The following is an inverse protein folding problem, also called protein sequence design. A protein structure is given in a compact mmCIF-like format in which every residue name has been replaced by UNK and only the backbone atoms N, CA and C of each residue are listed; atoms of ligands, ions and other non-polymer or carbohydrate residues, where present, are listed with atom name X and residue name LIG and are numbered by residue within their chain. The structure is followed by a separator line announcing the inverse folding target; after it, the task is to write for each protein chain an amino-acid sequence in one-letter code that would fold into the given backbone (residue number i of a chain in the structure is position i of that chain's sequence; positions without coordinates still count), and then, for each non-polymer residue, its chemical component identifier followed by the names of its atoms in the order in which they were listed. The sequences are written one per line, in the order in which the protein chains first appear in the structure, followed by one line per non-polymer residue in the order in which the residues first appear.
data_IF_277126086648
#
_entry.id   IF_277126086648
#
_cell.length_a   1.000
_cell.length_b   1.000
_cell.length_c   1.000
_cell.angle_alpha   90.00
_cell.angle_beta   90.00
_cell.angle_gamma   90.00
#
_symmetry.space_group_name_H-M   'P 1'
#
loop_
_entity.id
_entity.type
_entity.pdbx_description
1 polymer ?
#
# COMPACT_ATOMS: atom_id res chain seq x y z
N UNK A 1 -3.84 28.42 20.55
CA UNK A 1 -2.45 27.85 21.45
C UNK A 1 -2.42 26.32 21.17
N UNK A 2 -0.95 25.91 20.52
CA UNK A 2 -0.79 24.98 20.68
C UNK A 2 -0.44 23.74 21.84
N UNK A 3 -0.95 22.85 21.58
CA UNK A 3 -0.48 21.81 22.80
C UNK A 3 0.52 20.64 22.39
N UNK A 4 1.56 21.19 23.09
CA UNK A 4 3.03 20.59 22.86
C UNK A 4 3.06 18.98 23.46
N UNK A 5 3.34 17.97 23.10
CA UNK A 5 3.37 16.41 22.87
C UNK A 5 4.21 15.95 22.97
N UNK A 6 4.59 14.98 23.21
CA UNK A 6 5.83 14.06 23.10
C UNK A 6 5.66 12.51 22.75
N UNK A 7 5.75 11.92 21.99
CA UNK A 7 5.86 10.77 21.32
C UNK A 7 6.91 9.63 22.15
N UNK A 8 5.63 8.69 22.84
CA UNK A 8 6.47 7.49 23.81
C UNK A 8 6.62 6.32 22.71
N UNK A 9 5.24 6.11 21.84
CA UNK A 9 5.38 5.21 21.07
C UNK A 9 4.75 5.18 19.95
N UNK A 10 4.57 4.38 18.89
CA UNK A 10 4.00 4.61 17.87
C UNK A 10 4.09 3.50 17.07
N UNK A 11 2.71 2.81 16.57
CA UNK A 11 2.77 1.76 15.45
C UNK A 11 1.88 1.96 14.74
N UNK A 12 2.05 0.96 13.81
CA UNK A 12 0.75 0.96 12.93
C UNK A 12 1.55 0.15 11.67
N UNK A 13 -0.12 -0.50 11.09
CA UNK A 13 0.02 -1.76 10.09
C UNK A 13 1.11 -2.62 10.38
N UNK A 14 0.56 -4.02 10.13
CA UNK A 14 1.24 -5.23 10.23
C UNK A 14 2.46 -6.04 8.92
N UNK A 15 1.95 -5.49 7.80
CA UNK A 15 2.28 -6.07 7.06
C UNK A 15 2.63 -5.13 5.25
N UNK A 16 4.09 -5.29 4.80
CA UNK A 16 4.50 -4.53 4.26
C UNK A 16 3.81 -4.01 2.88
N UNK A 17 2.94 -5.07 2.50
CA UNK A 17 2.30 -5.14 0.71
C UNK A 17 0.71 -5.15 1.54
N UNK A 18 0.05 -4.58 2.82
CA UNK A 18 -1.12 -4.52 3.02
C UNK A 18 -1.03 -2.89 3.46
N UNK A 19 -2.23 -2.62 3.12
CA UNK A 19 -2.94 -0.95 3.71
C UNK A 19 -3.15 -1.28 4.97
N UNK A 20 -2.08 -0.26 6.47
CA UNK A 20 -3.08 -0.44 7.38
C UNK A 20 -3.92 -0.33 7.52
N UNK A 21 -4.74 -1.31 8.43
CA UNK A 21 -5.91 -1.26 9.10
C UNK A 21 -6.50 -0.36 10.49
N UNK A 22 -4.88 -0.19 11.21
CA UNK A 22 -4.85 0.46 12.70
C UNK A 22 -3.12 0.43 12.79
N UNK A 23 -3.37 1.67 13.52
CA UNK A 23 -2.48 2.38 14.65
C UNK A 23 -2.85 2.88 15.55
N UNK A 24 -1.54 2.90 16.65
CA UNK A 24 -1.37 3.27 18.11
C UNK A 24 -0.78 4.55 18.05
N UNK A 25 -0.79 5.03 18.97
CA UNK A 25 0.52 6.04 19.30
C UNK A 25 0.03 6.41 20.97
N UNK A 26 1.02 6.13 21.69
CA UNK A 26 1.68 7.09 23.09
C UNK A 26 2.16 8.22 23.69
N UNK A 27 1.40 9.19 24.09
CA UNK A 27 2.56 10.33 23.84
C UNK A 27 2.09 11.33 25.57
N UNK A 28 2.75 12.02 25.71
CA UNK A 28 2.70 12.93 26.49
C UNK A 28 2.74 14.20 26.58
N UNK A 29 1.56 14.65 27.27
CA UNK A 29 1.61 16.10 26.90
C UNK A 29 1.60 16.78 28.49
N UNK A 30 1.93 18.12 29.16
CA UNK A 30 1.24 18.81 29.98
C UNK A 30 0.49 18.36 30.46
N UNK A 31 0.42 18.29 32.36
CA UNK A 31 -0.74 18.38 33.02
C UNK A 31 -1.71 19.32 32.74
N UNK A 32 -1.60 20.16 33.14
CA UNK A 32 -2.48 21.35 32.56
C UNK A 32 -2.61 21.61 31.19
N UNK A 33 -2.71 21.08 30.52
CA UNK A 33 -3.04 20.65 29.10
C UNK A 33 -3.81 19.66 28.80
N UNK A 34 -3.46 18.70 29.42
CA UNK A 34 -5.11 17.66 29.31
C UNK A 34 -6.17 17.88 28.53
N UNK A 35 -7.06 18.55 29.26
CA UNK A 35 -8.24 18.71 28.73
C UNK A 35 -8.33 19.29 27.40
N UNK A 36 -7.26 20.55 27.15
CA UNK A 36 -7.30 21.20 25.94
C UNK A 36 -6.55 19.95 25.22
N UNK A 37 -6.28 19.04 25.27
CA UNK A 37 -5.54 18.08 24.46
C UNK A 37 -6.46 17.40 24.06
N UNK A 38 -8.00 16.28 24.71
CA UNK A 38 -8.88 16.20 24.24
C UNK A 38 -9.63 16.71 23.71
N UNK A 39 -9.92 18.00 23.60
CA UNK A 39 -10.61 19.13 23.33
C UNK A 39 -10.01 18.94 21.88
N UNK A 40 -9.56 19.10 21.63
CA UNK A 40 -8.05 19.20 20.18
C UNK A 40 -8.80 18.10 19.27
N UNK A 41 -7.88 16.86 20.18
CA UNK A 41 -8.28 15.58 19.99
C UNK A 41 -9.84 15.15 19.35
N UNK A 42 -10.71 15.44 19.95
CA UNK A 42 -12.32 15.35 19.66
C UNK A 42 -12.70 16.01 18.83
N UNK A 43 -12.07 17.16 18.50
CA UNK A 43 -12.29 18.33 17.09
C UNK A 43 -11.34 17.27 15.80
N UNK A 44 -10.50 16.83 15.87
CA UNK A 44 -9.79 15.93 14.91
C UNK A 44 -10.41 14.75 14.50
N UNK A 45 -10.68 13.72 15.41
CA UNK A 45 -11.78 12.74 15.90
C UNK A 45 -12.93 12.69 15.01
N UNK A 46 -14.03 14.10 15.06
CA UNK A 46 -14.88 14.33 14.80
C UNK A 46 -14.52 14.51 13.02
N UNK A 47 -13.60 15.58 12.52
CA UNK A 47 -13.21 15.71 11.09
C UNK A 47 -12.95 14.59 10.49
N UNK A 48 -12.44 14.13 11.06
CA UNK A 48 -11.76 12.91 10.29
C UNK A 48 -12.98 11.49 9.76
N UNK A 49 -13.96 11.15 11.28
CA UNK A 49 -14.64 10.42 10.92
C UNK A 49 -15.68 10.81 9.60
N UNK A 50 -16.07 12.31 9.60
CA UNK A 50 -17.12 13.01 8.94
C UNK A 50 -16.31 13.05 7.00
N UNK A 51 -14.69 12.75 6.98
CA UNK A 51 -14.26 13.25 5.45
C UNK A 51 -14.49 11.53 5.42
N UNK A 52 -14.19 10.35 6.03
CA UNK A 52 -13.97 9.12 5.82
C UNK A 52 -15.18 8.97 6.03
N UNK A 53 -16.57 9.05 6.32
CA UNK A 53 -17.82 8.31 6.38
C UNK A 53 -18.09 7.58 5.78
N UNK A 54 -17.73 7.88 4.39
CA UNK A 54 -18.35 6.78 3.06
C UNK A 54 -17.24 5.82 2.79
N UNK A 55 -16.33 5.51 2.81
CA UNK A 55 -15.17 5.14 2.42
C UNK A 55 -14.64 4.24 3.57
N UNK A 56 -14.74 4.42 4.90
CA UNK A 56 -14.51 3.74 6.26
C UNK A 56 -15.63 3.62 7.16
N UNK A 57 -16.85 2.95 6.81
CA UNK A 57 -17.57 2.67 7.79
C UNK A 57 -17.63 2.31 9.25
N UNK A 58 -16.45 1.63 9.19
CA UNK A 58 -15.56 1.08 10.72
C UNK A 58 -14.91 1.74 11.45
N UNK A 59 -14.59 2.70 10.82
CA UNK A 59 -13.82 3.69 11.79
C UNK A 59 -13.61 3.85 13.11
N UNK A 60 -12.83 3.33 13.54
CA UNK A 60 -13.34 3.78 15.11
C UNK A 60 -11.84 4.92 15.61
N UNK A 61 -11.69 5.80 16.54
CA UNK A 61 -10.60 6.57 16.60
C UNK A 61 -10.61 6.83 18.52
N UNK A 62 -9.91 6.44 19.16
CA UNK A 62 -10.02 6.87 20.49
C UNK A 62 -8.96 7.21 21.35
N UNK A 63 -9.61 8.09 22.22
CA UNK A 63 -7.96 8.04 22.73
C UNK A 63 -8.65 8.14 24.64
N UNK A 64 -7.51 7.40 25.32
CA UNK A 64 -7.57 6.70 26.81
C UNK A 64 -6.39 7.31 27.06
N UNK A 65 -7.20 7.84 28.59
CA UNK A 65 -5.75 7.70 29.46
C UNK A 65 -4.83 6.87 30.02
N UNK A 66 -3.93 6.88 30.41
CA UNK A 66 -2.54 5.95 30.75
C UNK A 66 -2.48 6.29 31.77
N UNK A 67 -2.94 5.20 32.92
CA UNK A 67 -2.21 5.37 34.31
C UNK A 67 -1.38 4.81 34.65
N UNK A 68 0.49 5.05 34.05
CA UNK A 68 1.28 5.13 34.30
C UNK A 68 2.53 5.37 35.02
N UNK A 69 3.34 4.89 36.40
CA UNK A 69 4.04 5.09 36.57
C UNK A 69 5.39 5.89 35.86
N UNK A 70 5.60 5.46 34.87
CA UNK A 70 6.94 5.34 34.00
C UNK A 70 6.86 5.64 32.77
N UNK A 71 6.30 6.59 31.55
CA UNK A 71 6.05 6.55 30.18
C UNK A 71 7.71 7.43 29.92
N UNK A 72 8.44 6.66 29.39
CA UNK A 72 9.41 7.59 28.65
C UNK A 72 8.99 7.83 27.00
N UNK A 73 8.90 9.31 27.12
CA UNK A 73 8.72 10.15 26.01
C UNK A 73 10.37 10.79 25.09
N UNK A 74 10.18 10.26 23.95
CA UNK A 74 11.71 10.87 23.25
C UNK A 74 11.01 12.93 23.52
N UNK A 75 12.15 13.59 23.05
CA UNK A 75 12.57 14.84 23.16
C UNK A 75 11.00 15.46 22.00
N UNK A 76 11.08 16.65 22.43
CA UNK A 76 10.08 17.72 21.47
C UNK A 76 10.62 17.29 19.99
N UNK A 77 11.93 17.80 20.11
CA UNK A 77 12.49 17.61 18.46
C UNK A 77 12.30 16.55 17.90
N UNK A 78 12.70 15.57 18.37
CA UNK A 78 12.69 14.02 17.75
C UNK A 78 11.31 13.65 17.80
N UNK A 79 10.07 14.11 18.49
CA UNK A 79 8.91 14.05 18.62
C UNK A 79 8.18 14.91 17.07
N UNK A 80 8.93 16.30 17.01
CA UNK A 80 8.64 17.15 15.66
C UNK A 80 9.33 16.12 13.97
N UNK A 81 10.45 15.55 14.35
CA UNK A 81 10.98 15.33 13.42
C UNK A 81 10.18 14.04 12.80
N UNK A 82 9.81 12.87 13.83
CA UNK A 82 8.85 11.79 13.71
C UNK A 82 7.73 11.93 12.97
N UNK A 83 7.19 13.16 13.53
CA UNK A 83 5.57 13.67 12.92
C UNK A 83 5.67 14.52 11.27
N UNK A 84 7.06 14.75 11.37
CA UNK A 84 7.32 15.88 9.98
C UNK A 84 7.75 14.83 8.83
N UNK A 85 8.51 13.68 9.71
CA UNK A 85 8.97 12.49 8.41
C UNK A 85 7.47 11.62 7.61
N UNK A 86 6.92 11.79 8.52
CA UNK A 86 5.28 10.57 8.40
C UNK A 86 4.77 11.60 7.63
N UNK A 87 4.57 13.08 7.55
CA UNK A 87 3.72 13.76 7.02
C UNK A 87 3.89 14.51 5.68
N UNK A 88 5.53 13.91 5.87
CA UNK A 88 6.34 14.53 4.07
C UNK A 88 6.21 13.15 3.61
N UNK A 89 6.47 11.82 3.64
CA UNK A 89 6.35 10.43 3.47
C UNK A 89 5.48 10.30 2.15
N UNK A 90 5.42 10.40 0.77
CA UNK A 90 4.86 10.03 0.15
C UNK A 90 3.75 9.01 0.30
N UNK A 91 2.11 8.75 0.43
CA UNK A 91 1.62 7.61 0.50
C UNK A 91 0.00 7.73 -0.19
N UNK A 92 -0.35 6.63 -0.60
CA UNK A 92 -1.25 6.37 -1.46
C UNK A 92 -1.20 6.74 -2.91
N UNK A 93 -1.99 6.81 -3.87
CA UNK A 93 -1.59 6.67 -5.38
C UNK A 93 -0.81 8.28 -5.85
N UNK A 94 -0.07 7.74 -6.56
CA UNK A 94 0.67 8.99 -6.93
C UNK A 94 0.00 9.38 -8.47
N UNK A 95 0.25 8.42 -9.18
CA UNK A 95 -0.24 8.41 -10.78
C UNK A 95 -1.03 7.32 -11.33
N UNK A 96 -2.36 7.85 -12.23
CA UNK A 96 -2.80 6.71 -13.12
C UNK A 96 -2.86 6.46 -14.20
N UNK A 97 -2.56 5.51 -14.77
CA UNK A 97 -2.84 5.28 -16.49
C UNK A 97 -3.18 6.67 -16.92
N UNK A 98 -2.62 7.11 -18.18
CA UNK A 98 -2.94 8.21 -19.17
C UNK A 98 -4.03 7.30 -19.90
N UNK A 99 -4.17 6.55 -20.45
CA UNK A 99 -4.96 5.83 -21.55
C UNK A 99 -5.75 5.16 -21.29
N UNK A 100 -6.04 4.66 -19.10
CA UNK A 100 -6.63 4.25 -18.76
C UNK A 100 -7.14 4.56 -17.60
N UNK A 101 -7.43 5.71 -17.55
CA UNK A 101 -7.43 6.41 -15.44
C UNK A 101 -8.25 5.90 -14.60
N UNK A 102 -8.88 4.93 -15.35
CA UNK A 102 -9.45 3.70 -14.05
C UNK A 102 -8.44 3.21 -13.60
N UNK A 103 -7.03 2.81 -13.76
CA UNK A 103 -6.30 2.08 -13.34
C UNK A 103 -4.94 3.31 -12.46
N UNK A 104 -4.86 2.14 -11.27
CA UNK A 104 -3.29 2.93 -10.75
C UNK A 104 -1.96 2.69 -11.65
N UNK A 105 -1.36 3.27 -11.88
CA UNK A 105 0.07 3.45 -12.71
C UNK A 105 1.44 3.52 -11.71
N UNK A 106 1.33 4.01 -10.74
CA UNK A 106 2.10 4.73 -9.50
C UNK A 106 1.78 4.41 -8.22
N UNK A 107 1.93 3.79 -7.04
CA UNK A 107 1.57 3.91 -5.95
C UNK A 107 2.25 3.82 -4.73
N UNK A 108 2.34 4.63 -3.41
CA UNK A 108 3.03 4.33 -2.57
C UNK A 108 2.33 3.54 -1.33
N UNK A 109 2.78 2.86 -0.49
CA UNK A 109 2.41 2.40 0.78
C UNK A 109 3.41 2.43 2.37
N UNK A 110 2.76 2.91 3.43
CA UNK A 110 3.47 3.29 4.31
C UNK A 110 2.79 1.90 4.93
N UNK A 111 3.47 0.57 4.81
CA UNK A 111 2.65 -0.63 4.87
C UNK A 111 3.38 -0.78 6.78
N UNK A 112 4.02 -0.45 7.46
CA UNK A 112 4.39 -0.63 8.83
C UNK A 112 5.69 0.48 9.31
N UNK A 113 5.11 0.96 10.66
CA UNK A 113 5.82 1.86 11.24
C UNK A 113 5.78 1.49 12.77
N UNK A 114 7.13 1.80 13.40
CA UNK A 114 7.04 2.09 14.72
C UNK A 114 7.96 2.27 15.09
N UNK A 115 7.99 3.66 16.41
CA UNK A 115 8.74 3.52 16.94
C UNK A 115 9.99 2.85 18.14
N UNK A 116 10.50 2.74 18.23
CA UNK A 116 11.52 1.97 19.32
C UNK A 116 12.39 2.84 20.07
N UNK A 117 13.11 2.25 21.23
CA UNK A 117 14.02 2.93 21.34
C UNK A 117 15.20 3.24 20.58
N UNK A 118 15.46 2.81 19.97
CA UNK A 118 16.67 3.22 18.97
C UNK A 118 15.97 4.17 17.56
N UNK A 119 14.83 4.13 17.65
CA UNK A 119 14.18 5.61 16.88
C UNK A 119 13.35 5.05 16.18
N UNK A 120 12.51 5.66 14.65
CA UNK A 120 11.53 5.77 14.45
C UNK A 120 12.08 4.49 12.96
N UNK A 121 11.55 3.46 12.90
CA UNK A 121 11.70 2.66 11.69
C UNK A 121 9.90 2.63 10.88
N UNK A 122 10.30 2.38 9.59
CA UNK A 122 9.25 2.50 8.60
C UNK A 122 9.56 1.97 7.36
N UNK A 123 8.27 1.25 6.80
CA UNK A 123 8.65 0.15 5.91
C UNK A 123 7.58 0.94 4.74
N UNK A 124 8.22 1.50 3.71
CA UNK A 124 7.46 1.79 2.63
C UNK A 124 7.36 0.64 1.58
N UNK A 125 6.71 0.46 0.86
CA UNK A 125 5.97 -0.05 -0.46
C UNK A 125 6.02 0.74 -1.85
N UNK A 126 7.04 0.67 -2.44
CA UNK A 126 6.79 1.55 -4.15
C UNK A 126 6.54 0.57 -4.94
N UNK A 127 5.22 0.67 -5.77
CA UNK A 127 4.80 -0.11 -6.63
C UNK A 127 4.46 1.11 -7.90
N UNK A 128 5.10 0.04 -9.39
CA UNK A 128 4.48 1.27 -10.45
C UNK A 128 4.58 0.03 -11.41
N UNK A 129 3.80 -0.01 -12.79
CA UNK A 129 4.31 -0.37 -13.84
C UNK A 129 5.19 0.17 -14.86
N UNK A 130 5.77 1.23 -15.03
CA UNK A 130 6.64 2.01 -15.08
C UNK A 130 7.87 2.57 -14.71
N UNK A 131 9.38 1.84 -14.87
CA UNK A 131 10.54 1.69 -14.44
C UNK A 131 10.67 2.93 -14.03
N UNK A 132 10.42 4.11 -14.70
CA UNK A 132 11.47 5.35 -14.85
C UNK A 132 10.17 6.30 -13.71
N UNK A 133 8.92 5.82 -13.40
CA UNK A 133 8.27 5.99 -12.15
C UNK A 133 8.50 5.56 -10.92
N UNK A 134 8.67 4.20 -10.99
CA UNK A 134 8.97 3.50 -9.73
C UNK A 134 10.47 3.61 -9.09
N UNK A 135 11.16 4.40 -10.14
CA UNK A 135 12.86 4.68 -9.30
C UNK A 135 12.30 6.48 -9.14
N UNK A 136 11.73 7.46 -9.71
CA UNK A 136 10.85 8.79 -9.26
C UNK A 136 10.35 8.30 -7.81
N UNK A 137 9.35 7.16 -7.30
CA UNK A 137 8.86 7.54 -6.26
C UNK A 137 9.64 6.55 -5.53
N UNK A 138 10.49 6.01 -5.87
CA UNK A 138 11.58 5.44 -4.71
C UNK A 138 12.00 6.48 -4.05
N UNK A 139 13.17 7.31 -5.36
CA UNK A 139 13.86 8.41 -4.49
C UNK A 139 13.19 9.66 -4.04
N UNK A 140 11.92 9.25 -4.35
CA UNK A 140 11.12 10.30 -3.62
C UNK A 140 11.17 9.92 -1.92
N UNK A 141 11.02 8.86 -1.94
CA UNK A 141 11.05 8.26 -0.57
C UNK A 141 12.01 8.69 0.38
N UNK A 142 13.36 7.94 -0.40
CA UNK A 142 14.69 8.18 -0.06
C UNK A 142 15.19 9.84 0.17
N UNK A 143 15.26 10.83 -0.59
CA UNK A 143 14.83 12.19 -0.34
C UNK A 143 14.59 12.74 1.04
N UNK A 144 12.88 12.38 1.12
CA UNK A 144 12.72 12.62 2.33
C UNK A 144 13.14 13.00 3.26
N UNK A 145 13.58 10.83 3.49
CA UNK A 145 14.19 10.48 4.75
C UNK A 145 15.21 10.75 5.09
N UNK A 146 16.42 10.97 3.94
CA UNK A 146 17.93 11.98 3.98
C UNK A 146 17.45 13.85 4.80
N UNK A 147 16.45 14.05 4.41
CA UNK A 147 16.18 15.46 4.76
C UNK A 147 15.79 15.47 6.33
N UNK A 148 15.12 14.56 6.38
CA UNK A 148 15.11 14.17 8.13
C UNK A 148 15.72 13.51 8.59
N UNK A 149 17.03 13.64 8.10
CA UNK A 149 18.24 12.30 8.87
C UNK A 149 18.42 11.16 9.02
N UNK A 150 17.57 10.52 8.43
CA UNK A 150 17.11 8.94 8.78
C UNK A 150 18.46 8.48 8.02
N UNK A 151 18.29 6.75 7.40
CA UNK A 151 19.07 5.77 7.29
C UNK A 151 18.31 5.17 6.06
N UNK A 152 17.94 5.11 4.72
CA UNK A 152 17.59 4.35 3.96
C UNK A 152 17.98 3.17 3.68
N UNK A 153 17.31 1.93 3.19
CA UNK A 153 17.62 0.64 2.59
C UNK A 153 16.79 0.08 1.82
N UNK A 154 16.93 0.01 0.61
CA UNK A 154 16.39 -0.83 -0.89
C UNK A 154 16.48 -2.38 -0.28
N UNK A 155 15.29 -3.00 -0.22
CA UNK A 155 15.29 -4.30 -0.36
C UNK A 155 15.10 -4.99 -0.75
N UNK A 156 14.35 -5.69 -1.76
CA UNK A 156 13.59 -6.86 -2.50
C UNK A 156 12.88 -5.15 -3.79
N UNK A 157 12.89 -5.33 -5.15
CA UNK A 157 12.17 -4.47 -6.13
C UNK A 157 12.18 -5.78 -7.46
N UNK A 158 10.69 -5.65 -7.83
CA UNK A 158 10.14 -6.09 -8.38
C UNK A 158 10.38 -5.44 -9.58
N UNK A 159 10.86 -5.96 -10.79
CA UNK A 159 10.49 -5.15 -12.04
C UNK A 159 9.09 -4.97 -12.66
N UNK A 160 8.94 -3.80 -13.15
CA UNK A 160 7.22 -3.22 -13.50
C UNK A 160 7.39 -4.20 -14.67
N UNK A 161 5.86 -4.52 -14.77
CA UNK A 161 5.42 -4.88 -15.61
C UNK A 161 4.68 -4.02 -16.42
N UNK A 162 4.91 -3.53 -17.40
CA UNK A 162 3.93 -2.76 -18.27
C UNK A 162 3.19 -2.88 -19.11
N UNK A 163 1.97 -2.95 -19.12
CA UNK A 163 0.64 -3.34 -19.66
C UNK A 163 1.25 -3.13 -21.61
N UNK A 164 0.60 -4.09 -21.98
CA UNK A 164 0.75 -3.77 -23.67
C UNK A 164 -1.02 -4.47 -24.21
N UNK A 165 -1.64 -3.33 -24.78
CA UNK A 165 -2.90 -3.92 -25.18
C UNK A 165 -2.85 -4.25 -26.62
N UNK A 166 -1.82 -4.07 -27.08
CA UNK A 166 -0.99 -4.76 -28.45
C UNK A 166 -0.60 -6.19 -28.44
N UNK A 167 -0.82 -6.47 -27.80
CA UNK A 167 0.23 -7.97 -27.16
C UNK A 167 -0.24 -8.80 -28.01
N UNK A 168 0.40 -9.22 -29.02
CA UNK A 168 0.03 -10.84 -29.40
C UNK A 168 -0.80 -12.03 -28.58
N UNK A 169 0.08 -12.63 -27.37
CA UNK A 169 -0.57 -13.61 -26.79
C UNK A 169 -1.78 -12.84 -26.00
N UNK A 170 -2.08 -11.32 -25.76
CA UNK A 170 -3.34 -11.38 -25.29
C UNK A 170 -4.21 -11.21 -26.03
N UNK A 171 -4.21 -10.70 -27.41
CA UNK A 171 -5.29 -10.89 -28.82
C UNK A 171 -5.47 -12.33 -28.61
N UNK A 172 -4.43 -13.68 -28.67
CA UNK A 172 -4.66 -14.72 -29.00
C UNK A 172 -5.74 -15.71 -27.65
N UNK A 173 -5.19 -14.94 -26.31
CA UNK A 173 -6.24 -15.07 -25.29
C UNK A 173 -7.18 -14.87 -25.29
N UNK A 174 -7.79 -13.66 -25.92
CA UNK A 174 -9.03 -13.26 -25.81
C UNK A 174 -9.90 -14.26 -27.11
N UNK A 175 -9.53 -14.56 -28.21
CA UNK A 175 -9.44 -14.98 -29.13
C UNK A 175 -10.11 -16.61 -28.68
N UNK A 176 -9.17 -17.67 -28.14
CA UNK A 176 -9.37 -18.41 -27.28
C UNK A 176 -10.48 -18.78 -26.28
N UNK A 177 -10.69 -17.60 -25.96
CA UNK A 177 -11.79 -17.53 -24.43
C UNK A 177 -13.06 -17.46 -24.75
N UNK A 178 -13.29 -16.70 -26.21
CA UNK A 178 -14.06 -16.43 -26.91
C UNK A 178 -14.88 -17.46 -27.61
N UNK A 179 -13.99 -18.37 -28.04
CA UNK A 179 -14.38 -19.35 -28.42
C UNK A 179 -14.42 -20.87 -27.72
N UNK A 180 -14.57 -20.47 -26.08
CA UNK A 180 -14.89 -21.42 -25.67
C UNK A 180 -15.99 -21.00 -24.77
N UNK A 181 -16.12 -19.88 -24.16
CA UNK A 181 -17.07 -19.50 -22.71
C UNK A 181 -18.25 -18.26 -23.82
N UNK A 182 -18.19 -18.17 -24.79
CA UNK A 182 -19.19 -16.98 -25.89
C UNK A 182 -19.00 -15.80 -25.23
N UNK A 183 -18.29 -15.30 -24.78
CA UNK A 183 -18.76 -14.13 -24.19
C UNK A 183 -16.77 -13.80 -24.25
N UNK A 184 -16.62 -12.44 -23.92
CA UNK A 184 -15.90 -11.57 -23.74
C UNK A 184 -14.74 -12.01 -22.41
N UNK A 185 -13.37 -11.36 -22.30
CA UNK A 185 -13.20 -11.83 -21.36
C UNK A 185 -12.68 -10.34 -20.66
N UNK A 186 -13.05 -10.72 -19.01
CA UNK A 186 -12.34 -9.60 -18.25
C UNK A 186 -11.06 -9.15 -18.52
N UNK A 187 -10.34 -7.82 -18.95
CA UNK A 187 -9.45 -7.54 -19.23
C UNK A 187 -9.23 -6.63 -17.62
N UNK A 188 -8.24 -6.76 -17.01
CA UNK A 188 -7.44 -5.94 -15.66
C UNK A 188 -6.20 -5.78 -15.78
N UNK A 189 -5.73 -4.44 -15.55
CA UNK A 189 -4.75 -4.28 -15.09
C UNK A 189 -4.18 -3.90 -13.76
N UNK A 190 -2.44 -4.45 -13.46
CA UNK A 190 -1.95 -4.22 -12.01
C UNK A 190 -0.79 -3.51 -12.50
N UNK A 191 -0.84 -2.77 -11.25
CA UNK A 191 0.84 -2.18 -10.94
C UNK A 191 1.79 -3.07 -9.99
N UNK A 192 0.88 -4.00 -9.47
CA UNK A 192 1.42 -5.40 -8.47
C UNK A 192 2.69 -6.08 -8.45
N UNK A 193 4.06 -6.06 -8.33
CA UNK A 193 4.66 -7.12 -8.31
C UNK A 193 4.19 -8.80 -8.55
N UNK A 194 3.98 -8.97 -10.19
CA UNK A 194 3.60 -9.88 -10.85
C UNK A 194 4.69 -10.66 -10.94
N UNK A 195 4.67 -12.38 -11.26
CA UNK A 195 6.20 -12.88 -11.39
C UNK A 195 6.20 -12.97 -13.31
N UNK A 196 4.83 -12.31 -14.17
CA UNK A 196 5.03 -11.86 -15.67
C UNK A 196 5.82 -10.91 -15.80
N UNK A 197 6.23 -9.47 -14.54
CA UNK A 197 7.09 -9.11 -14.99
C UNK A 197 8.53 -9.30 -14.43
N UNK A 198 8.96 -10.17 -13.99
CA UNK A 198 10.07 -11.52 -13.28
C UNK A 198 10.71 -11.97 -14.30
N UNK A 199 9.55 -12.50 -14.91
CA UNK A 199 10.51 -13.57 -16.34
C UNK A 199 10.24 -12.70 -17.87
N UNK A 200 9.25 -11.84 -17.58
CA UNK A 200 9.23 -10.57 -18.80
C UNK A 200 10.98 -10.05 -18.55
N UNK A 201 10.96 -9.76 -17.56
CA UNK A 201 12.86 -8.63 -17.45
C UNK A 201 13.97 -9.65 -17.60
N UNK A 202 14.02 -10.85 -16.85
CA UNK A 202 15.25 -12.09 -16.81
C UNK A 202 15.09 -12.68 -18.82
N UNK A 203 13.79 -12.42 -19.19
CA UNK A 203 13.85 -13.59 -20.31
C UNK A 203 14.24 -12.53 -21.54
N UNK A 204 14.40 -11.18 -21.43
CA UNK A 204 14.44 -10.06 -22.44
C UNK A 204 13.70 -9.52 -23.24
N UNK A 205 12.59 -9.27 -22.10
CA UNK A 205 11.51 -8.64 -22.33
C UNK A 205 10.05 -9.83 -23.12
N UNK A 206 9.89 -10.96 -22.98
CA UNK A 206 8.89 -11.59 -23.41
C UNK A 206 7.30 -10.76 -23.28
N UNK A 207 6.88 -11.53 -24.01
CA UNK A 207 5.19 -11.01 -23.87
C UNK A 207 4.71 -11.77 -23.02
N UNK A 208 4.07 -11.43 -22.67
CA UNK A 208 3.43 -12.58 -21.36
C UNK A 208 1.78 -11.82 -20.62
N UNK A 209 0.69 -12.51 -20.06
CA UNK A 209 0.18 -12.19 -19.72
C UNK A 209 -0.21 -13.15 -17.95
N UNK A 210 -1.11 -12.93 -17.41
CA UNK A 210 -1.23 -13.72 -16.30
C UNK A 210 -3.06 -13.91 -16.33
N UNK A 211 -3.27 -15.15 -15.81
CA UNK A 211 -4.40 -15.69 -15.84
C UNK A 211 -4.52 -16.64 -15.17
N UNK A 212 -5.81 -17.06 -14.17
CA UNK A 212 -5.81 -18.05 -13.29
C UNK A 212 -7.59 -18.22 -13.34
N UNK A 213 -7.47 -19.53 -12.18
CA UNK A 213 -8.76 -19.55 -11.55
C UNK A 213 -9.21 -18.31 -10.61
N UNK A 214 -11.27 -18.32 -10.54
CA UNK A 214 -11.47 -16.88 -9.56
C UNK A 214 -11.22 -17.06 -8.15
N UNK A 215 -10.08 -16.33 -7.43
CA UNK A 215 -10.00 -16.48 -6.51
C UNK A 215 -10.35 -15.01 -5.54
N UNK A 216 -10.83 -14.90 -4.29
CA UNK A 216 -11.95 -13.96 -3.48
C UNK A 216 -10.23 -13.69 -2.15
N UNK A 217 -10.70 -13.04 -1.52
CA UNK A 217 -9.97 -12.47 -0.09
C UNK A 217 -8.93 -12.56 -0.13
N UNK A 218 -7.75 -12.70 -1.58
CA UNK A 218 -6.64 -12.52 -1.67
C UNK A 218 -5.86 -12.24 -0.57
N UNK A 219 -4.69 -12.98 0.20
CA UNK A 219 -3.74 -12.58 1.26
C UNK A 219 -4.53 -12.54 2.07
N UNK A 220 -5.17 -12.64 2.67
CA UNK A 220 -6.12 -13.36 4.01
C UNK A 220 -6.41 -14.29 4.55
N UNK A 221 -6.76 -15.21 5.64
CA UNK A 221 -7.26 -15.56 5.93
C UNK A 221 -8.75 -16.50 5.69
N UNK A 222 -9.26 -15.47 5.13
CA UNK A 222 -10.24 -15.98 4.51
C UNK A 222 -9.94 -16.09 2.99
N UNK A 223 -9.12 -16.65 2.30
CA UNK A 223 -8.22 -16.82 0.74
C UNK A 223 -9.12 -17.95 0.44
N UNK A 224 -10.06 -17.40 -0.68
CA UNK A 224 -10.96 -18.44 -1.30
C UNK A 224 -10.75 -18.78 -2.76
N UNK A 225 -10.65 -19.99 -3.35
CA UNK A 225 -10.72 -20.75 -4.86
C UNK A 225 -12.03 -20.95 -5.01
N UNK A 226 -12.46 -20.19 -5.72
CA UNK A 226 -14.06 -20.95 -6.31
C UNK A 226 -13.66 -22.06 -7.45
N UNK A 227 -14.05 -23.07 -6.72
CA UNK A 227 -13.17 -24.79 -7.38
C UNK A 227 -13.95 -24.86 -8.94
N UNK A 228 -15.36 -24.05 -9.36
CA UNK A 228 -15.97 -24.70 -10.87
C UNK A 228 -15.18 -23.38 -10.97
N UNK A 229 -14.40 -22.99 -11.37
CA UNK A 229 -13.63 -21.83 -12.02
C UNK A 229 -12.24 -23.46 -12.72
N UNK A 230 -11.78 -23.52 -11.75
CA UNK A 230 -11.04 -24.54 -12.12
C UNK A 230 -10.83 -25.13 -13.84
N UNK A 231 -12.03 -25.64 -13.59
CA UNK A 231 -12.19 -26.98 -14.65
C UNK A 231 -12.83 -25.64 -16.33
N UNK A 232 -12.93 -24.39 -16.03
CA UNK A 232 -12.90 -23.53 -17.40
C UNK A 232 -11.72 -23.18 -17.59
N UNK A 233 -10.87 -22.68 -16.26
CA UNK A 233 -9.48 -22.35 -16.62
C UNK A 233 -8.23 -23.18 -16.99
N UNK A 234 -8.76 -24.90 -16.82
CA UNK A 234 -7.96 -26.00 -17.39
C UNK A 234 -8.16 -26.08 -18.87
N UNK A 235 -9.61 -26.11 -19.34
CA UNK A 235 -9.75 -26.15 -20.73
C UNK A 235 -9.03 -24.90 -21.44
N UNK A 236 -9.45 -23.53 -20.95
CA UNK A 236 -8.91 -22.48 -21.66
C UNK A 236 -7.41 -22.67 -22.04
N UNK A 237 -6.34 -23.04 -20.84
CA UNK A 237 -4.88 -23.66 -21.24
C UNK A 237 -4.76 -24.38 -22.10
N UNK A 238 -5.22 -25.20 -21.62
CA UNK A 238 -5.04 -26.79 -23.06
C UNK A 238 -5.73 -26.27 -24.65
N UNK A 239 -6.72 -25.07 -24.65
CA UNK A 239 -6.74 -25.00 -26.04
C UNK A 239 -5.51 -23.75 -26.35
N UNK A 240 -5.41 -23.28 -25.29
CA UNK A 240 -4.49 -21.94 -25.66
C UNK A 240 -2.92 -22.75 -26.35
N UNK A 241 -2.69 -23.98 -25.84
CA UNK A 241 -1.45 -24.62 -25.98
C UNK A 241 -1.40 -25.85 -27.01
N UNK A 242 -2.61 -25.38 -27.71
CA UNK A 242 -2.97 -26.13 -29.00
C UNK A 242 -3.25 -25.71 -29.71
N UNK A 243 -3.84 -24.44 -29.70
CA UNK A 243 -3.79 -23.60 -31.09
C UNK A 243 -3.36 -22.92 -31.69
#
# INVERSE_FOLDING_TARGET
RDVAIRLSTLKGGTARNAIPRDAEAVFVCEKDKAELCEEKFLAIQATVQSELAKTEIGLVITLNEINSKSVRAISPAETRAAINLLMALPHGVTSMFADMPAFVETSNNIGVMELKEDGLSVVSTNRSAVFSRLDEITRRVETVAWLAGAKTKRTKMFPPWQPNMESPILKQCVDTYRSIVKEDPKIELTHGGLECGIISDRCGGLDTISMGPTIRDLHSPDERLYVPSLANTWKFLVNLLTS
#
